data_IF_454703266395
#
_entry.id   IF_454703266395
#
_cell.length_a   1.000
_cell.length_b   1.000
_cell.length_c   1.000
_cell.angle_alpha   90.00
_cell.angle_beta   90.00
_cell.angle_gamma   90.00
#
_symmetry.space_group_name_H-M   'P 1'
#
loop_
_entity.id
_entity.type
_entity.pdbx_description
1 polymer ?
#
# COMPACT_ATOMS: atom_id res chain seq x y z
N UNK A 1 -29.38 32.04 33.37
CA UNK A 1 -30.19 31.13 33.17
C UNK A 1 -29.46 29.93 33.00
N UNK A 2 -29.85 29.46 33.71
CA UNK A 2 -28.85 27.49 33.68
C UNK A 2 -29.36 26.64 32.77
N UNK A 3 -28.13 26.37 32.14
CA UNK A 3 -28.28 24.97 31.44
C UNK A 3 -29.25 23.85 31.74
N UNK A 4 -29.45 23.89 32.86
CA UNK A 4 -30.09 22.59 33.33
C UNK A 4 -31.83 23.44 33.86
N UNK A 5 -32.00 24.29 33.62
CA UNK A 5 -33.62 24.99 33.40
C UNK A 5 -33.96 24.62 31.70
N UNK A 6 -33.20 25.12 30.75
CA UNK A 6 -33.51 24.63 29.61
C UNK A 6 -33.84 23.28 29.11
N UNK A 7 -32.89 22.57 29.53
CA UNK A 7 -33.06 20.90 29.16
C UNK A 7 -34.33 20.38 30.14
N UNK A 8 -35.17 21.20 30.95
CA UNK A 8 -36.20 20.48 31.54
C UNK A 8 -37.80 20.87 30.63
N UNK A 9 -37.48 21.82 29.77
CA UNK A 9 -38.82 22.41 28.96
C UNK A 9 -38.80 21.78 27.49
N UNK A 10 -37.32 20.92 27.27
CA UNK A 10 -36.95 19.91 26.04
C UNK A 10 -38.15 18.71 26.56
N UNK A 11 -38.84 18.51 25.29
CA UNK A 11 -39.76 17.55 24.68
C UNK A 11 -39.12 16.38 24.75
N UNK A 12 -39.46 15.21 25.86
CA UNK A 12 -38.63 14.24 25.97
C UNK A 12 -38.27 13.52 24.29
N UNK A 13 -39.40 12.89 23.96
CA UNK A 13 -39.10 12.66 22.51
C UNK A 13 -38.31 13.18 21.63
N UNK A 14 -38.62 14.70 21.71
CA UNK A 14 -37.78 15.37 20.29
C UNK A 14 -36.47 15.18 20.42
N UNK A 15 -35.91 15.21 22.10
CA UNK A 15 -34.45 14.75 22.60
C UNK A 15 -34.12 13.52 22.26
N UNK A 16 -34.91 12.63 22.49
CA UNK A 16 -34.50 10.95 21.80
C UNK A 16 -34.60 10.70 20.48
N UNK A 17 -35.47 11.09 19.91
CA UNK A 17 -35.04 11.40 18.13
C UNK A 17 -33.89 11.97 18.09
N UNK A 18 -33.40 12.82 18.15
CA UNK A 18 -32.47 13.90 18.48
C UNK A 18 -30.92 12.99 18.32
N UNK A 19 -31.28 12.64 19.73
CA UNK A 19 -30.16 11.66 20.07
C UNK A 19 -30.01 10.35 19.10
N UNK A 20 -31.23 9.51 18.82
CA UNK A 20 -30.74 8.48 18.08
C UNK A 20 -30.75 8.91 16.57
N UNK A 21 -31.12 9.85 15.95
CA UNK A 21 -31.00 10.57 14.60
C UNK A 21 -29.31 10.86 14.59
N UNK A 22 -28.80 11.26 15.57
CA UNK A 22 -27.29 11.61 16.18
C UNK A 22 -26.46 10.43 16.11
N UNK A 23 -26.98 9.41 16.62
CA UNK A 23 -26.19 8.01 16.95
C UNK A 23 -26.21 7.16 15.16
N UNK A 24 -27.44 7.24 14.79
CA UNK A 24 -27.30 7.02 13.42
C UNK A 24 -26.43 7.25 12.11
N UNK A 25 -26.41 8.93 12.25
CA UNK A 25 -25.48 9.21 11.30
C UNK A 25 -23.89 9.17 11.39
N UNK A 26 -24.09 9.36 12.75
CA UNK A 26 -22.19 8.79 13.49
C UNK A 26 -22.07 6.96 12.99
N UNK A 27 -22.81 6.33 12.97
CA UNK A 27 -23.02 5.11 12.74
C UNK A 27 -22.44 4.95 11.04
N UNK A 28 -23.36 5.98 10.20
CA UNK A 28 -23.26 5.94 8.74
C UNK A 28 -21.93 6.60 8.90
N UNK A 29 -21.57 7.71 9.33
CA UNK A 29 -20.04 8.25 8.74
C UNK A 29 -18.99 7.13 9.01
N UNK A 30 -18.73 6.09 10.49
CA UNK A 30 -17.67 5.05 10.90
C UNK A 30 -18.23 3.72 9.46
N UNK A 31 -19.32 3.63 9.30
CA UNK A 31 -19.43 2.40 7.81
C UNK A 31 -19.09 3.20 6.46
N UNK A 32 -19.18 4.16 6.26
CA UNK A 32 -18.92 5.16 5.07
C UNK A 32 -17.43 5.74 4.88
N UNK A 33 -16.95 5.80 6.18
CA UNK A 33 -15.36 6.83 5.64
C UNK A 33 -14.16 6.06 5.93
N UNK A 34 -14.28 4.70 7.04
CA UNK A 34 -13.29 4.16 7.68
C UNK A 34 -13.53 2.62 7.22
N UNK A 35 -15.22 1.95 7.88
CA UNK A 35 -15.36 0.77 7.38
C UNK A 35 -14.79 0.26 6.08
N UNK A 36 -15.46 1.11 4.85
CA UNK A 36 -15.54 0.17 3.50
C UNK A 36 -14.15 0.51 3.09
N UNK A 37 -13.75 1.90 3.46
CA UNK A 37 -12.16 1.98 3.06
C UNK A 37 -11.18 0.86 3.00
N UNK A 38 -11.24 0.63 4.09
CA UNK A 38 -10.20 -0.65 4.82
C UNK A 38 -10.75 -1.93 4.42
N UNK A 39 -11.99 -2.04 4.27
CA UNK A 39 -12.16 -3.52 3.84
C UNK A 39 -12.05 -3.48 1.92
N UNK A 40 -12.37 -2.77 0.81
CA UNK A 40 -11.89 -2.51 -0.10
C UNK A 40 -10.64 -2.45 0.02
N UNK A 41 -9.66 -1.59 0.46
CA UNK A 41 -8.24 -1.88 0.48
C UNK A 41 -7.78 -3.33 0.48
N UNK A 42 -8.32 -3.96 1.80
CA UNK A 42 -8.02 -5.60 2.55
C UNK A 42 -8.21 -6.24 0.90
N UNK A 43 -9.36 -6.43 -0.15
CA UNK A 43 -9.61 -6.91 -1.16
C UNK A 43 -8.67 -6.64 -2.14
N UNK A 44 -8.00 -5.31 -2.38
CA UNK A 44 -7.18 -4.92 -3.48
C UNK A 44 -5.86 -5.44 -2.86
N UNK A 45 -5.64 -5.65 -1.94
CA UNK A 45 -4.11 -5.77 -1.06
C UNK A 45 -4.08 -7.58 -1.37
N UNK A 46 -5.04 -7.84 -0.96
CA UNK A 46 -4.91 -9.78 -1.19
C UNK A 46 -5.09 -10.16 -2.43
N UNK A 47 -5.69 -9.38 -3.22
CA UNK A 47 -5.52 -9.98 -4.97
C UNK A 47 -4.34 -9.54 -5.48
N UNK A 48 -3.81 -8.49 -5.03
CA UNK A 48 -2.37 -8.42 -5.72
C UNK A 48 -1.44 -9.10 -5.49
N UNK A 49 -1.22 -9.08 -3.81
CA UNK A 49 -0.25 -10.17 -3.49
C UNK A 49 -0.27 -11.65 -3.76
N UNK A 50 -1.35 -12.02 -3.68
CA UNK A 50 -2.09 -13.64 -4.47
C UNK A 50 -1.45 -13.47 -5.27
N UNK A 51 -1.98 -12.73 -6.31
CA UNK A 51 -1.42 -12.50 -8.02
C UNK A 51 0.43 -12.75 -8.10
N UNK A 52 0.37 -11.75 -7.44
CA UNK A 52 2.07 -11.72 -7.34
C UNK A 52 2.84 -12.74 -6.62
N UNK A 53 2.46 -13.78 -5.39
CA UNK A 53 2.61 -14.95 -4.91
C UNK A 53 2.85 -15.74 -5.79
N UNK A 54 1.72 -16.30 -6.89
CA UNK A 54 1.39 -17.13 -7.42
C UNK A 54 2.37 -16.97 -9.17
N UNK A 55 2.65 -16.30 -9.67
CA UNK A 55 3.39 -15.61 -10.62
C UNK A 55 4.46 -16.02 -10.01
N UNK A 56 5.26 -15.29 -9.12
CA UNK A 56 6.72 -15.49 -8.43
C UNK A 56 6.70 -17.54 -8.36
N UNK A 57 5.69 -18.07 -7.88
CA UNK A 57 5.67 -19.67 -7.39
C UNK A 57 5.97 -20.02 -8.24
N UNK A 58 4.89 -20.10 -9.46
CA UNK A 58 4.86 -20.45 -11.19
C UNK A 58 6.25 -20.10 -11.51
N UNK A 59 6.95 -18.83 -12.17
CA UNK A 59 8.44 -18.59 -12.48
C UNK A 59 9.53 -19.50 -11.56
N UNK A 60 9.33 -19.60 -10.64
CA UNK A 60 10.51 -20.39 -9.20
C UNK A 60 10.18 -22.01 -9.63
N UNK A 61 9.01 -22.11 -10.06
CA UNK A 61 8.56 -23.68 -10.40
C UNK A 61 9.67 -24.02 -11.72
N UNK A 62 9.00 -23.42 -12.78
CA UNK A 62 9.65 -23.45 -14.11
C UNK A 62 11.18 -23.38 -14.03
N UNK A 63 11.97 -22.66 -13.42
CA UNK A 63 13.27 -22.44 -13.23
C UNK A 63 14.06 -23.60 -12.17
N UNK A 64 13.49 -24.51 -11.41
CA UNK A 64 13.74 -25.10 -10.63
C UNK A 64 13.61 -26.50 -11.68
N UNK A 65 12.71 -26.22 -12.38
CA UNK A 65 12.30 -27.72 -13.42
C UNK A 65 13.48 -27.44 -14.29
N UNK A 66 13.91 -26.65 -15.24
CA UNK A 66 15.09 -26.00 -15.80
C UNK A 66 16.58 -26.64 -14.92
N UNK A 67 16.73 -26.62 -14.01
CA UNK A 67 18.16 -26.88 -12.92
C UNK A 67 17.98 -28.31 -13.23
N UNK A 68 16.67 -29.21 -12.79
CA UNK A 68 16.83 -30.48 -12.47
C UNK A 68 16.94 -31.53 -13.82
N UNK A 69 16.32 -30.55 -14.93
CA UNK A 69 15.99 -31.54 -15.91
C UNK A 69 17.57 -31.48 -16.59
N UNK A 70 18.50 -31.02 -16.44
CA UNK A 70 19.41 -30.14 -17.32
C UNK A 70 19.76 -31.19 -18.44
N UNK A 71 19.82 -30.85 -19.69
CA UNK A 71 20.49 -31.00 -20.82
C UNK A 71 18.75 -32.33 -21.84
N UNK A 72 17.79 -32.53 -20.97
CA UNK A 72 16.72 -32.86 -21.47
C UNK A 72 16.11 -32.08 -22.65
N UNK A 73 15.83 -32.40 -23.67
CA UNK A 73 14.81 -31.74 -24.88
C UNK A 73 13.18 -30.74 -23.98
N UNK A 74 13.02 -31.29 -22.43
CA UNK A 74 12.45 -30.79 -21.72
C UNK A 74 12.27 -29.76 -21.68
N UNK A 75 13.64 -29.20 -21.67
CA UNK A 75 14.28 -28.44 -20.77
C UNK A 75 13.93 -27.01 -21.80
N UNK A 76 13.87 -27.50 -23.36
CA UNK A 76 13.34 -26.18 -24.20
C UNK A 76 11.75 -25.59 -23.85
N UNK A 77 11.20 -27.17 -23.60
CA UNK A 77 10.03 -26.91 -23.00
C UNK A 77 9.71 -25.49 -21.86
N UNK A 78 10.53 -25.80 -21.04
CA UNK A 78 10.47 -25.04 -19.65
C UNK A 78 10.66 -23.66 -19.61
N UNK A 79 11.62 -23.73 -21.04
CA UNK A 79 11.72 -21.84 -21.15
C UNK A 79 10.77 -21.46 -21.94
N UNK A 80 10.44 -22.13 -22.78
CA UNK A 80 8.97 -21.55 -23.36
C UNK A 80 8.09 -21.29 -22.40
N UNK A 81 7.84 -22.32 -21.40
CA UNK A 81 6.58 -22.05 -20.69
C UNK A 81 7.12 -20.92 -19.69
N UNK A 82 8.61 -20.44 -19.63
CA UNK A 82 8.79 -19.06 -19.14
C UNK A 82 8.50 -17.91 -19.71
N UNK A 83 8.21 -18.14 -21.06
CA UNK A 83 8.26 -16.81 -22.22
C UNK A 83 6.69 -16.86 -22.61
N UNK A 84 6.04 -17.88 -22.35
CA UNK A 84 4.66 -17.53 -22.16
C UNK A 84 4.03 -16.98 -21.10
N UNK A 85 4.28 -17.49 -20.19
CA UNK A 85 4.10 -16.95 -18.59
C UNK A 85 4.47 -15.04 -18.50
N UNK A 86 5.64 -14.94 -19.06
CA UNK A 86 6.25 -13.44 -19.07
C UNK A 86 5.37 -12.45 -20.16
N UNK A 87 4.74 -13.23 -21.28
CA UNK A 87 4.19 -12.51 -22.13
C UNK A 87 2.41 -12.27 -22.42
N UNK A 88 2.06 -13.39 -21.28
CA UNK A 88 0.63 -13.76 -21.40
C UNK A 88 0.11 -12.89 -19.98
N UNK A 89 -1.25 -11.96 -20.43
CA UNK A 89 -2.01 -11.50 -19.57
C UNK A 89 -1.26 -10.50 -18.69
N UNK A 90 0.31 -10.00 -18.72
CA UNK A 90 0.63 -8.99 -18.19
C UNK A 90 1.33 -9.38 -17.13
N UNK A 91 1.58 -10.84 -16.91
CA UNK A 91 1.88 -11.20 -15.89
C UNK A 91 2.95 -10.92 -15.27
N UNK A 92 3.98 -10.53 -16.55
CA UNK A 92 5.68 -9.37 -16.23
C UNK A 92 5.45 -8.64 -15.34
N UNK A 93 4.21 -7.48 -15.69
CA UNK A 93 4.55 -6.73 -14.44
C UNK A 93 4.47 -6.71 -12.98
N UNK A 94 3.89 -7.77 -12.59
CA UNK A 94 4.18 -8.41 -11.32
C UNK A 94 5.55 -8.63 -11.05
N UNK A 95 6.57 -9.25 -11.31
CA UNK A 95 7.71 -9.58 -11.43
C UNK A 95 8.98 -8.08 -11.25
N UNK A 96 9.95 -8.63 -10.53
CA UNK A 96 10.39 -7.52 -9.98
C UNK A 96 11.83 -7.06 -11.66
N UNK A 97 12.45 -6.18 -11.62
CA UNK A 97 12.82 -5.80 -13.01
C UNK A 97 14.31 -6.64 -13.16
N UNK A 98 15.13 -7.30 -11.95
CA UNK A 98 16.20 -8.19 -11.96
C UNK A 98 15.54 -9.60 -12.45
N UNK A 99 14.42 -9.84 -11.88
CA UNK A 99 14.03 -11.47 -12.07
C UNK A 99 13.51 -11.21 -13.26
N UNK A 100 13.01 -10.31 -13.99
CA UNK A 100 12.40 -10.56 -15.36
C UNK A 100 13.81 -10.30 -16.42
N UNK A 101 14.35 -9.62 -16.15
CA UNK A 101 15.70 -9.36 -16.91
C UNK A 101 16.27 -10.96 -16.91
N UNK A 102 16.65 -11.61 -15.74
CA UNK A 102 16.95 -12.60 -15.44
C UNK A 102 16.36 -14.06 -16.05
N UNK A 103 15.12 -13.99 -15.92
CA UNK A 103 13.79 -14.90 -16.69
C UNK A 103 14.14 -14.33 -18.17
N UNK A 104 14.22 -13.17 -18.73
CA UNK A 104 14.20 -13.01 -19.85
C UNK A 104 15.40 -13.82 -20.89
N UNK A 105 16.93 -13.52 -19.93
CA UNK A 105 17.78 -14.06 -20.43
C UNK A 105 17.93 -15.63 -20.61
N UNK A 106 17.29 -16.48 -19.34
CA UNK A 106 17.66 -17.51 -19.13
C UNK A 106 17.15 -18.25 -20.29
N UNK A 107 15.56 -17.37 -20.69
CA UNK A 107 14.37 -18.14 -21.24
C UNK A 107 15.00 -18.55 -22.77
N UNK A 108 16.11 -16.76 -22.89
CA UNK A 108 16.70 -17.30 -24.49
C UNK A 108 18.19 -17.90 -25.02
N UNK A 109 18.63 -18.13 -23.62
CA UNK A 109 20.38 -18.65 -23.63
C UNK A 109 20.18 -19.90 -23.87
N UNK A 110 20.60 -20.73 -25.08
CA UNK A 110 20.61 -22.04 -25.18
C UNK A 110 21.92 -22.70 -24.83
N UNK A 111 22.80 -22.68 -24.13
CA UNK A 111 23.93 -22.88 -22.85
C UNK A 111 23.75 -22.64 -21.84
N UNK A 112 22.26 -22.57 -21.37
CA UNK A 112 21.81 -23.04 -20.19
C UNK A 112 22.75 -22.68 -19.00
N UNK A 113 22.93 -21.03 -18.51
CA UNK A 113 23.29 -20.48 -17.64
C UNK A 113 22.76 -21.07 -15.97
N UNK A 114 23.53 -22.26 -15.43
CA UNK A 114 22.89 -23.18 -13.96
C UNK A 114 23.47 -22.02 -12.77
N UNK A 115 24.32 -20.99 -13.27
CA UNK A 115 24.60 -20.50 -12.12
C UNK A 115 23.38 -19.19 -11.83
N UNK A 116 23.13 -18.21 -12.91
CA UNK A 116 22.09 -17.41 -13.00
C UNK A 116 20.81 -17.99 -12.90
N UNK A 117 20.71 -19.33 -12.63
CA UNK A 117 19.26 -20.34 -12.59
C UNK A 117 19.09 -19.97 -10.74
N UNK A 118 20.46 -20.46 -10.49
CA UNK A 118 20.31 -20.50 -8.63
C UNK A 118 20.15 -19.04 -8.47
N UNK A 119 20.85 -18.22 -9.00
CA UNK A 119 20.84 -16.76 -8.51
C UNK A 119 18.96 -16.16 -8.81
N UNK A 120 18.98 -16.17 -9.46
CA UNK A 120 17.31 -15.94 -10.13
C UNK A 120 16.37 -16.87 -8.77
N UNK A 121 16.51 -18.08 -8.11
CA UNK A 121 15.63 -18.23 -7.41
C UNK A 121 15.55 -17.93 -5.99
N UNK A 122 16.99 -17.41 -5.79
CA UNK A 122 17.46 -17.38 -4.59
C UNK A 122 16.77 -15.94 -4.32
N UNK A 123 17.19 -15.08 -5.58
CA UNK A 123 15.70 -13.64 -5.18
C UNK A 123 14.75 -13.72 -5.58
N UNK A 124 14.15 -14.93 -5.85
CA UNK A 124 12.78 -14.80 -5.92
C UNK A 124 12.21 -15.60 -4.49
N UNK A 125 13.02 -16.38 -3.85
CA UNK A 125 12.64 -16.96 -2.30
C UNK A 125 12.92 -15.58 -1.27
N UNK A 126 14.37 -14.62 -1.26
CA UNK A 126 14.07 -13.69 -0.68
C UNK A 126 12.55 -12.69 -1.50
N UNK A 127 12.42 -12.22 -2.42
CA UNK A 127 11.30 -11.86 -2.30
C UNK A 127 9.57 -12.26 -1.58
N UNK A 128 9.29 -13.75 -2.11
CA UNK A 128 8.97 -14.11 -1.50
C UNK A 128 8.49 -14.25 -0.04
N UNK A 129 9.79 -14.74 0.34
CA UNK A 129 9.54 -14.23 1.92
C UNK A 129 9.05 -12.78 2.28
N UNK A 130 9.49 -11.63 1.72
CA UNK A 130 9.02 -10.56 1.97
C UNK A 130 7.72 -10.65 1.81
N UNK A 131 7.10 -10.45 0.61
CA UNK A 131 5.84 -10.59 0.58
C UNK A 131 5.12 -11.40 1.34
N UNK A 132 5.25 -12.39 1.62
CA UNK A 132 4.37 -13.35 2.86
C UNK A 132 4.96 -12.83 3.86
N UNK A 133 5.68 -12.18 4.60
CA UNK A 133 6.03 -11.55 5.63
C UNK A 133 4.78 -10.18 5.50
N UNK A 134 4.77 -9.25 4.32
CA UNK A 134 3.55 -8.18 4.46
C UNK A 134 2.26 -8.81 4.97
N UNK A 135 2.18 -9.78 3.97
CA UNK A 135 0.69 -10.63 4.16
C UNK A 135 0.23 -10.67 5.52
N UNK A 136 1.13 -11.48 6.29
CA UNK A 136 1.23 -11.78 7.84
C UNK A 136 1.06 -10.67 8.84
N UNK A 137 2.10 -9.28 8.48
CA UNK A 137 1.45 -8.11 9.06
C UNK A 137 0.29 -7.91 8.71
N UNK A 138 -0.17 -7.84 7.55
CA UNK A 138 -1.72 -7.28 7.01
C UNK A 138 -2.74 -7.86 7.45
N UNK A 139 -2.41 -9.40 7.82
CA UNK A 139 -3.67 -10.23 8.54
C UNK A 139 -3.26 -9.71 9.81
N UNK A 140 -2.56 -9.27 10.69
CA UNK A 140 -2.37 -9.43 12.18
C UNK A 140 -2.83 -7.83 12.39
N UNK A 141 -2.79 -6.84 11.47
CA UNK A 141 -3.48 -5.44 11.29
C UNK A 141 -4.90 -5.97 11.44
N UNK A 142 -5.51 -6.44 10.21
CA UNK A 142 -6.93 -6.58 9.86
C UNK A 142 -7.49 -7.62 10.75
N UNK A 143 -6.62 -8.50 11.57
CA UNK A 143 -7.41 -9.08 12.88
C UNK A 143 -7.54 -8.29 13.91
N UNK A 144 -6.76 -7.36 14.41
CA UNK A 144 -6.52 -6.19 15.31
C UNK A 144 -8.05 -5.41 15.04
N UNK A 145 -8.01 -4.96 13.87
CA UNK A 145 -9.27 -4.42 13.65
C UNK A 145 -10.50 -4.77 13.01
N UNK A 146 -10.46 -6.07 12.97
CA UNK A 146 -12.16 -7.02 12.51
C UNK A 146 -12.34 -7.80 13.68
N UNK A 147 -11.44 -7.20 15.22
CA UNK A 147 -11.93 -8.48 16.43
C UNK A 147 -13.28 -8.27 16.41
N UNK A 148 -13.68 -9.65 17.21
CA UNK A 148 -15.64 -9.65 17.07
C UNK A 148 -16.14 -8.63 18.56
N UNK A 149 -15.20 -7.93 19.24
CA UNK A 149 -15.19 -7.19 20.35
C UNK A 149 -16.13 -5.81 19.75
N UNK A 150 -16.79 -5.16 19.61
CA UNK A 150 -17.40 -3.99 19.32
C UNK A 150 -16.39 -2.63 20.10
N UNK A 151 -15.88 -2.91 21.63
CA UNK A 151 -15.07 -1.79 22.02
C UNK A 151 -13.61 -1.76 21.39
N UNK A 152 -12.73 -2.95 21.42
CA UNK A 152 -11.44 -3.13 20.93
C UNK A 152 -11.64 -2.36 19.09
N UNK A 153 -12.56 -2.58 18.71
CA UNK A 153 -12.67 -2.26 17.07
C UNK A 153 -13.09 -0.27 17.53
N UNK A 154 -13.75 0.17 18.16
CA UNK A 154 -13.98 1.55 18.43
C UNK A 154 -12.30 1.89 19.18
N UNK A 155 -12.24 1.48 19.61
CA UNK A 155 -10.14 1.71 20.33
C UNK A 155 -9.80 2.18 19.10
N UNK A 156 -9.27 1.09 18.31
CA UNK A 156 -8.95 1.14 16.64
C UNK A 156 -8.61 2.08 16.29
N UNK A 157 -10.32 2.16 15.80
CA UNK A 157 -10.88 3.56 14.72
C UNK A 157 -10.56 4.90 15.82
N UNK A 158 -10.58 5.21 16.81
CA UNK A 158 -10.51 6.47 17.42
C UNK A 158 -9.09 6.43 17.32
N UNK A 159 -7.98 5.80 17.82
CA UNK A 159 -6.41 5.88 17.55
C UNK A 159 -6.02 6.16 16.36
N UNK A 160 -6.92 5.77 15.32
CA UNK A 160 -6.42 5.68 13.93
C UNK A 160 -6.90 7.58 13.53
N UNK A 161 -7.99 7.37 13.67
CA UNK A 161 -8.18 8.96 14.21
C UNK A 161 -7.62 10.23 14.37
N UNK A 162 -7.54 9.38 15.53
CA UNK A 162 -6.29 11.13 16.26
C UNK A 162 -4.82 11.08 15.60
N UNK A 163 -4.10 9.49 15.29
CA UNK A 163 -2.67 9.93 14.56
C UNK A 163 -3.28 10.60 13.08
N UNK A 164 -4.20 10.45 12.13
CA UNK A 164 -4.59 11.46 11.07
C UNK A 164 -4.94 12.42 11.38
N UNK A 165 -5.29 13.30 12.83
CA UNK A 165 -5.85 14.62 13.37
C UNK A 165 -4.26 15.19 13.86
N UNK A 166 -3.91 14.38 14.23
CA UNK A 166 -2.32 15.03 14.87
C UNK A 166 -1.13 15.05 13.88
N UNK A 167 -1.18 14.47 12.57
CA UNK A 167 -0.57 14.62 11.61
C UNK A 167 -1.56 15.71 10.98
N UNK A 168 -2.51 15.97 10.44
CA UNK A 168 -3.24 17.18 9.63
C UNK A 168 -2.91 18.34 10.57
N UNK A 169 -2.51 18.12 12.03
CA UNK A 169 -2.27 19.20 12.29
C UNK A 169 -0.28 19.67 12.83
N UNK A 170 0.24 18.80 12.70
CA UNK A 170 1.31 18.89 11.91
C UNK A 170 1.71 19.80 10.80
N UNK A 171 1.25 19.08 9.56
CA UNK A 171 1.62 19.58 8.55
C UNK A 171 0.84 20.90 8.44
N UNK A 172 -0.83 21.35 9.07
CA UNK A 172 -0.60 22.64 9.27
C UNK A 172 -0.10 23.70 10.08
N UNK A 173 0.97 23.24 11.35
CA UNK A 173 1.72 23.87 11.75
C UNK A 173 3.10 23.83 10.55
N UNK A 174 3.46 23.36 9.66
CA UNK A 174 4.85 23.48 9.07
C UNK A 174 4.12 24.28 7.72
N UNK A 175 3.27 24.35 7.44
CA UNK A 175 2.43 25.67 6.63
C UNK A 175 2.21 26.94 7.21
N UNK A 176 2.10 27.03 8.64
CA UNK A 176 1.82 28.32 9.10
C UNK A 176 3.22 28.82 9.41
N UNK A 177 4.39 27.88 9.86
CA UNK A 177 5.47 28.44 9.81
C UNK A 177 6.37 28.89 8.00
N UNK A 178 6.02 27.98 7.19
CA UNK A 178 6.62 28.34 6.10
C UNK A 178 5.85 29.99 5.64
N UNK A 179 4.78 30.02 6.31
CA UNK A 179 4.11 31.13 5.74
C UNK A 179 4.42 32.32 6.74
N UNK A 180 4.32 32.02 7.98
CA UNK A 180 5.04 33.24 8.75
C UNK A 180 6.57 33.53 8.72
N UNK A 181 7.09 32.95 8.36
CA UNK A 181 8.44 33.62 7.70
C UNK A 181 8.59 33.53 6.61
N UNK A 182 7.42 33.25 5.66
CA UNK A 182 8.13 34.75 4.54
C UNK A 182 7.66 35.51 4.82
N UNK A 183 6.40 35.62 5.24
CA UNK A 183 5.81 37.04 5.98
C UNK A 183 7.32 37.92 6.46
N UNK A 184 7.45 37.37 7.47
CA UNK A 184 8.26 38.23 8.16
C UNK A 184 10.00 38.15 7.88
N UNK A 185 10.10 37.68 7.10
CA UNK A 185 11.53 37.65 6.14
C UNK A 185 12.10 38.69 5.53
N UNK A 186 13.17 39.49 5.25
CA UNK A 186 13.62 40.28 5.01
C UNK A 186 13.69 39.56 3.26
N UNK A 187 13.70 40.67 2.46
CA UNK A 187 13.64 40.27 1.08
C UNK A 187 14.54 39.15 0.54
N UNK A 188 15.55 38.87 0.99
CA UNK A 188 16.40 37.79 0.59
C UNK A 188 15.82 36.30 1.24
N UNK A 189 14.74 36.41 2.48
CA UNK A 189 14.79 35.02 2.82
C UNK A 189 13.48 34.64 1.97
N UNK A 190 12.63 35.71 1.28
CA UNK A 190 11.34 35.23 0.35
C UNK A 190 12.19 34.74 -1.14
N UNK A 191 13.05 35.78 -1.54
CA UNK A 191 13.60 34.67 -2.63
C UNK A 191 14.17 33.64 -2.36
N UNK A 192 14.66 32.99 -1.12
CA UNK A 192 15.35 31.81 -0.76
C UNK A 192 14.37 30.71 -0.57
N UNK A 193 13.23 30.78 -0.09
CA UNK A 193 11.75 30.10 -0.63
C UNK A 193 11.37 30.24 -1.46
N UNK A 194 11.12 31.23 -2.75
CA UNK A 194 11.07 31.36 -3.99
C UNK A 194 12.01 30.30 -4.86
N UNK A 195 13.87 30.29 -4.65
CA UNK A 195 14.33 29.36 -5.15
C UNK A 195 14.17 27.83 -4.53
N UNK A 196 13.76 27.83 -3.76
CA UNK A 196 13.90 26.12 -3.13
C UNK A 196 12.77 25.75 -3.07
N UNK A 197 11.34 26.10 -3.67
CA UNK A 197 10.25 25.73 -4.08
C UNK A 197 9.82 25.49 -5.81
N UNK A 198 10.97 26.25 -6.62
CA UNK A 198 11.13 26.23 -7.88
C UNK A 198 11.76 25.19 -7.88
N UNK A 199 13.18 24.73 -7.27
CA UNK A 199 13.99 23.60 -7.63
C UNK A 199 13.56 22.23 -6.85
N UNK A 200 12.54 22.56 -5.90
CA UNK A 200 11.81 21.45 -5.35
C UNK A 200 10.46 20.77 -6.67
N UNK A 201 9.77 21.26 -7.07
CA UNK A 201 8.95 21.47 -8.27
C UNK A 201 9.67 21.25 -9.82
N UNK A 202 10.81 21.49 -9.90
CA UNK A 202 11.47 21.07 -10.87
C UNK A 202 12.31 19.61 -10.32
N UNK A 203 12.64 19.59 -9.50
CA UNK A 203 13.08 18.41 -8.94
C UNK A 203 12.47 17.19 -9.27
N UNK A 204 11.02 17.42 -8.62
CA UNK A 204 9.76 16.68 -8.65
C UNK A 204 9.18 16.04 -10.14
N UNK A 205 9.17 17.04 -11.17
CA UNK A 205 8.70 17.17 -12.57
C UNK A 205 10.01 16.15 -13.02
N UNK A 206 11.29 16.23 -12.59
CA UNK A 206 12.36 15.32 -13.37
C UNK A 206 12.46 13.80 -12.71
N UNK A 207 11.95 14.02 -11.89
CA UNK A 207 11.34 12.82 -11.18
C UNK A 207 10.42 11.96 -11.67
N UNK A 208 9.39 12.82 -11.78
CA UNK A 208 8.10 12.24 -12.26
C UNK A 208 8.55 12.01 -13.93
N UNK A 209 9.50 12.68 -14.88
CA UNK A 209 9.61 12.08 -16.33
C UNK A 209 10.63 10.78 -16.24
N UNK A 210 11.11 10.88 -15.71
CA UNK A 210 11.86 9.48 -15.21
C UNK A 210 11.12 8.32 -15.03
N UNK A 211 10.20 8.01 -14.67
CA UNK A 211 9.29 6.67 -14.33
C UNK A 211 8.32 6.58 -15.80
#
# INVERSE_FOLDING_TARGET
MDEIEVLKDVDSNLLVFLLTSLIAFVAWIIKGAIEKPINDSKITFEKTFNIRIEILTEVKNRLSLILYFKNDDETKVYKEQIQDLLLKDGKSAYLSKIILDNCLRLSIDENGNEALVKETISLIDIELFQLISKVEDEITFFRKFSHFNPLSKVIGITLLALQNIITILLIGLIIYFIVSFYISSAICGKILILITSIGIMFFANWYLSKK
#
